data_IF_345057821497
#
_entry.id   IF_345057821497
#
_cell.length_a   1.000
_cell.length_b   1.000
_cell.length_c   1.000
_cell.angle_alpha   90.00
_cell.angle_beta   90.00
_cell.angle_gamma   90.00
#
_symmetry.space_group_name_H-M   'P 1'
#
loop_
_entity.id
_entity.type
_entity.pdbx_description
1 polymer ?
#
# COMPACT_ATOMS: atom_id res chain seq x y z
N UNK A 1 -6.96 -10.01 4.93
CA UNK A 1 -7.78 -10.05 3.35
C UNK A 1 -6.23 -11.26 2.62
N UNK A 2 -6.75 -11.94 1.43
CA UNK A 2 -5.61 -12.91 0.47
C UNK A 2 -5.49 -12.07 -0.63
N UNK A 3 -3.96 -11.95 -0.66
CA UNK A 3 -3.88 -11.12 -1.73
C UNK A 3 -3.39 -12.04 -3.01
N UNK A 4 -3.63 -11.84 -4.15
CA UNK A 4 -3.24 -12.98 -5.01
C UNK A 4 -2.68 -12.42 -6.30
N UNK A 5 -2.10 -10.91 -6.62
CA UNK A 5 -1.62 -10.42 -7.06
C UNK A 5 -0.95 -8.51 -6.89
N UNK A 6 -0.46 -8.33 -7.02
CA UNK A 6 -0.12 -6.86 -6.70
C UNK A 6 0.76 -6.55 -8.02
N UNK A 7 -0.41 -5.26 -8.15
CA UNK A 7 0.11 -4.67 -9.94
C UNK A 7 0.80 -3.02 -9.28
N UNK A 8 1.46 -2.41 -10.19
CA UNK A 8 1.57 -1.36 -9.75
C UNK A 8 2.02 -0.32 -10.89
N UNK A 9 1.51 0.80 -10.72
CA UNK A 9 2.66 1.76 -11.70
C UNK A 9 3.08 3.07 -10.93
N UNK A 10 3.71 3.91 -11.39
CA UNK A 10 4.56 5.00 -11.30
C UNK A 10 4.42 6.22 -12.34
N UNK A 11 3.75 7.04 -12.27
CA UNK A 11 3.80 8.47 -13.42
C UNK A 11 4.43 9.24 -13.09
N UNK A 12 4.82 9.81 -13.86
CA UNK A 12 6.04 11.03 -13.32
C UNK A 12 5.79 12.30 -12.78
N UNK A 13 5.01 11.81 -11.92
CA UNK A 13 4.38 13.59 -11.20
C UNK A 13 4.54 13.32 -9.65
N UNK A 14 4.39 14.11 -8.78
CA UNK A 14 4.32 14.24 -7.71
C UNK A 14 3.60 13.11 -7.20
N UNK A 15 3.45 12.31 -6.17
CA UNK A 15 2.78 11.32 -5.70
C UNK A 15 1.79 10.75 -7.26
N UNK A 16 2.70 10.09 -7.91
CA UNK A 16 2.55 9.27 -8.79
C UNK A 16 2.11 7.75 -9.03
N UNK A 17 2.45 7.44 -7.66
CA UNK A 17 2.33 5.94 -7.27
C UNK A 17 0.77 5.36 -6.90
N UNK A 18 0.36 4.51 -7.98
CA UNK A 18 -0.66 3.38 -7.83
C UNK A 18 -0.14 2.68 -7.58
N UNK A 19 -0.84 1.25 -6.69
CA UNK A 19 -0.60 -0.26 -6.41
C UNK A 19 -2.09 -0.90 -6.23
N UNK A 20 -2.17 -2.05 -6.99
CA UNK A 20 -3.40 -2.62 -7.09
C UNK A 20 -3.01 -3.74 -5.92
N UNK A 21 -3.77 -4.43 -4.89
CA UNK A 21 -3.72 -5.77 -4.39
C UNK A 21 -5.11 -6.22 -4.89
N UNK A 22 -5.02 -7.44 -5.86
CA UNK A 22 -5.81 -8.28 -6.28
C UNK A 22 -6.39 -9.21 -5.07
N UNK A 23 -7.41 -9.27 -4.39
CA UNK A 23 -7.98 -9.82 -3.53
C UNK A 23 -8.23 -11.17 -4.30
N UNK A 24 -8.25 -12.30 -3.03
CA UNK A 24 -9.53 -13.80 -3.48
C UNK A 24 -10.35 -13.75 -3.59
N UNK A 25 -11.81 -12.82 -3.74
CA UNK A 25 -13.04 -12.60 -3.27
C UNK A 25 -13.09 -11.53 -4.57
N UNK A 26 -12.10 -11.21 -5.18
CA UNK A 26 -11.88 -10.77 -6.96
C UNK A 26 -12.41 -9.10 -6.00
N UNK A 27 -12.61 -8.75 -4.67
CA UNK A 27 -12.28 -7.35 -4.45
C UNK A 27 -10.58 -6.53 -5.21
N UNK A 28 -10.79 -5.54 -5.27
CA UNK A 28 -9.45 -5.04 -5.35
C UNK A 28 -8.94 -3.74 -4.10
N UNK A 29 -7.79 -4.45 -3.34
CA UNK A 29 -7.76 -2.97 -2.46
C UNK A 29 -6.35 -1.95 -3.60
N UNK A 30 -7.08 -0.80 -3.23
CA UNK A 30 -6.02 0.26 -4.18
C UNK A 30 -5.59 1.41 -3.46
N UNK A 31 -4.40 0.97 -3.98
CA UNK A 31 -3.53 2.46 -3.25
C UNK A 31 -3.42 3.39 -4.38
N UNK A 32 -3.80 4.96 -4.15
CA UNK A 32 -3.87 5.90 -4.49
C UNK A 32 -2.90 7.19 -4.79
N UNK A 33 -1.98 7.08 -3.93
CA UNK A 33 -1.07 7.77 -3.61
C UNK A 33 -1.13 8.82 -2.40
N UNK A 34 -2.67 8.43 -2.09
CA UNK A 34 -2.72 9.28 -0.98
C UNK A 34 -3.59 8.35 0.45
N UNK A 35 -3.55 7.17 0.12
CA UNK A 35 -4.17 6.07 0.87
C UNK A 35 -4.67 5.24 0.37
N UNK A 36 -5.58 3.97 1.07
CA UNK A 36 -5.88 2.83 0.51
C UNK A 36 -7.30 2.79 0.47
N UNK A 37 -8.16 2.47 -0.26
CA UNK A 37 -9.32 2.01 -0.87
C UNK A 37 -9.83 0.93 -1.48
N UNK A 38 -10.82 0.44 -0.68
CA UNK A 38 -11.68 -1.13 -1.55
C UNK A 38 -12.30 -0.46 -2.79
N UNK A 39 -11.97 -1.37 -4.05
CA UNK A 39 -12.86 -1.06 -5.71
C UNK A 39 -13.20 -1.82 -6.13
N UNK A 40 -14.33 -2.28 -6.35
CA UNK A 40 -15.18 -3.01 -6.62
C UNK A 40 -14.95 -3.81 -8.17
N UNK A 41 -14.51 -2.72 -8.68
CA UNK A 41 -13.71 -2.84 -10.86
C UNK A 41 -12.65 -2.07 -10.29
N UNK A 42 -11.48 -2.65 -11.71
CA UNK A 42 -10.56 -1.51 -12.19
C UNK A 42 -10.12 -1.56 -13.31
N UNK A 43 -9.83 -0.62 -14.38
CA UNK A 43 -9.65 -1.04 -15.51
C UNK A 43 -8.27 -1.20 -15.42
N UNK A 44 -7.93 -2.25 -15.96
CA UNK A 44 -6.67 -3.12 -15.70
C UNK A 44 -5.98 -3.33 -17.43
N UNK A 45 -6.47 -2.87 -18.54
CA UNK A 45 -6.51 -2.68 -19.53
C UNK A 45 -5.08 -1.67 -20.11
N UNK A 46 -5.07 -0.83 -19.00
CA UNK A 46 -3.46 0.09 -18.92
C UNK A 46 -2.75 -0.75 -19.12
N UNK A 47 -1.25 -1.18 -20.05
CA UNK A 47 -0.77 -1.76 -20.11
C UNK A 47 0.41 -1.31 -19.42
N UNK A 48 0.68 -0.18 -18.48
CA UNK A 48 1.50 0.63 -17.61
C UNK A 48 1.48 0.11 -16.36
N UNK A 49 0.61 -0.86 -16.22
CA UNK A 49 0.92 -1.60 -15.09
C UNK A 49 1.65 -2.88 -15.04
N UNK A 50 2.24 -2.44 -14.08
CA UNK A 50 3.46 -3.80 -13.71
C UNK A 50 3.43 -4.95 -12.92
N UNK A 51 3.98 -6.17 -13.19
CA UNK A 51 3.74 -7.06 -12.06
C UNK A 51 4.69 -6.58 -10.75
N UNK A 52 4.37 -6.78 -9.61
CA UNK A 52 5.55 -6.76 -8.55
C UNK A 52 6.29 -7.94 -8.63
N UNK A 53 7.40 -8.02 -8.74
CA UNK A 53 8.61 -8.99 -9.27
C UNK A 53 8.75 -9.80 -7.73
N UNK A 54 8.88 -9.38 -6.69
CA UNK A 54 9.04 -9.61 -5.41
C UNK A 54 7.43 -10.16 -4.84
N UNK A 55 6.77 -10.52 -5.35
CA UNK A 55 5.50 -11.22 -5.14
C UNK A 55 5.01 -12.85 -5.99
N UNK A 56 5.83 -13.46 -4.65
CA UNK A 56 5.91 -15.19 -5.00
C UNK A 56 4.81 -15.68 -4.69
N UNK A 57 4.07 -15.05 -3.57
CA UNK A 57 2.63 -16.22 -2.79
C UNK A 57 1.50 -15.45 -3.03
N UNK A 58 0.32 -16.63 -2.55
CA UNK A 58 -1.12 -15.79 -2.00
C UNK A 58 -0.79 -15.37 -0.14
N UNK A 59 -0.26 -14.83 -0.21
CA UNK A 59 -0.33 -14.35 1.48
C UNK A 59 -1.52 -13.15 1.89
N UNK A 60 -1.42 -13.54 3.57
CA UNK A 60 -2.75 -12.58 3.51
C UNK A 60 -1.85 -11.41 4.46
N UNK A 61 -2.74 -10.41 4.38
CA UNK A 61 -2.51 -8.79 4.57
C UNK A 61 -2.70 -9.19 6.05
N UNK A 62 -1.82 -9.01 7.12
CA UNK A 62 -2.10 -8.74 8.65
C UNK A 62 -2.24 -7.31 9.02
N UNK A 63 -1.55 -6.10 8.57
CA UNK A 63 -1.77 -4.73 8.69
C UNK A 63 -1.90 -3.85 7.90
N UNK A 64 -2.49 -2.81 7.97
CA UNK A 64 -2.35 -1.47 6.87
C UNK A 64 -1.65 -0.58 7.94
N UNK A 65 -0.71 0.60 8.12
CA UNK A 65 -0.34 1.52 8.84
C UNK A 65 0.34 2.38 8.27
N UNK A 66 0.00 4.17 8.56
CA UNK A 66 0.45 5.28 7.82
C UNK A 66 0.93 5.89 8.70
N UNK A 67 1.84 6.77 8.19
CA UNK A 67 2.98 7.94 8.74
C UNK A 67 2.04 9.37 8.14
N UNK A 68 1.37 9.91 8.14
CA UNK A 68 1.30 11.66 8.71
C UNK A 68 1.19 11.58 6.75
N UNK A 69 0.76 10.38 5.42
CA UNK A 69 1.03 10.36 4.16
C UNK A 69 2.24 10.22 3.46
N UNK A 70 3.11 10.89 4.45
CA UNK A 70 4.54 10.32 4.15
C UNK A 70 4.98 9.11 4.26
N UNK A 71 4.63 8.23 4.75
CA UNK A 71 4.85 6.16 4.48
C UNK A 71 3.78 5.44 5.23
N UNK A 72 3.80 4.58 4.44
CA UNK A 72 2.54 3.21 4.90
C UNK A 72 3.39 2.01 4.89
N UNK A 73 2.64 1.27 5.73
CA UNK A 73 3.18 -0.11 5.38
C UNK A 73 2.23 -1.20 5.20
N UNK A 74 1.99 -1.80 4.04
CA UNK A 74 1.30 -3.54 4.31
C UNK A 74 2.01 -4.35 4.65
N UNK A 75 1.74 -5.29 5.83
CA UNK A 75 2.17 -6.28 6.60
C UNK A 75 1.82 -7.34 6.26
N UNK A 76 2.44 -8.53 5.83
CA UNK A 76 1.90 -9.94 5.63
C UNK A 76 1.93 -10.59 5.96
N UNK A 77 1.55 -11.88 6.18
CA UNK A 77 1.51 -12.95 7.30
C UNK A 77 2.71 -13.74 7.38
N UNK A 78 3.55 -13.25 6.10
CA UNK A 78 5.34 -14.31 6.67
C UNK A 78 6.07 -13.23 6.64
N UNK A 79 5.61 -11.56 7.28
CA UNK A 79 6.64 -11.15 7.69
C UNK A 79 7.15 -10.04 6.64
N UNK A 80 6.71 -10.20 5.74
CA UNK A 80 7.14 -9.32 4.94
C UNK A 80 6.32 -8.23 4.39
N UNK A 81 7.14 -6.82 4.29
CA UNK A 81 6.48 -5.45 4.47
C UNK A 81 6.65 -5.14 3.21
N UNK A 82 5.17 -4.32 2.54
CA UNK A 82 5.48 -3.63 1.70
C UNK A 82 5.67 -2.38 1.88
N UNK A 83 6.87 -1.67 2.11
CA UNK A 83 7.08 0.00 2.48
C UNK A 83 7.06 1.02 1.31
N UNK A 84 5.97 1.75 1.86
CA UNK A 84 5.60 2.91 0.36
C UNK A 84 5.77 3.96 1.68
N UNK A 85 6.98 4.49 0.84
CA UNK A 85 7.70 5.98 1.14
C UNK A 85 7.85 7.33 -0.04
N UNK A 86 8.01 8.49 0.62
CA UNK A 86 8.51 9.67 -0.28
C UNK A 86 10.01 9.77 -0.21
N UNK A 87 10.64 10.26 -1.38
CA UNK A 87 12.42 10.02 -1.09
C UNK A 87 11.71 11.78 -2.14
N UNK A 88 12.50 12.33 -2.28
CA UNK A 88 13.28 13.50 -2.95
C UNK A 88 14.76 13.38 -3.77
N UNK A 89 14.11 13.29 -4.85
CA UNK A 89 14.90 13.37 -6.21
C UNK A 89 16.02 14.51 -6.01
N UNK A 90 16.92 14.73 -6.85
CA UNK A 90 17.90 15.87 -7.32
C UNK A 90 17.18 16.92 -7.81
N UNK A 91 16.30 16.85 -8.44
CA UNK A 91 15.43 18.03 -8.88
C UNK A 91 14.47 18.62 -8.24
N UNK A 92 14.35 18.38 -6.69
CA UNK A 92 13.11 18.45 -5.06
C UNK A 92 12.10 18.20 -5.44
N UNK A 93 11.51 17.30 -6.31
CA UNK A 93 10.61 16.74 -6.89
C UNK A 93 10.46 15.49 -5.25
N UNK A 94 9.07 15.41 -4.91
CA UNK A 94 8.84 14.40 -4.50
C UNK A 94 8.30 13.08 -5.48
N UNK A 95 8.71 11.94 -4.61
CA UNK A 95 8.83 10.84 -5.81
C UNK A 95 8.11 9.78 -4.40
N UNK A 96 7.23 9.39 -5.03
CA UNK A 96 6.35 8.25 -3.92
C UNK A 96 7.21 6.64 -4.40
N UNK A 97 7.77 6.06 -3.77
CA UNK A 97 8.43 4.56 -3.90
C UNK A 97 7.65 3.30 -3.21
N UNK A 98 8.19 2.83 -3.45
CA UNK A 98 7.89 1.26 -2.77
C UNK A 98 8.88 0.35 -2.84
N UNK A 99 8.85 -0.26 -1.60
CA UNK A 99 9.78 -1.63 -1.98
C UNK A 99 9.56 -2.80 -0.86
N UNK A 100 9.96 -3.60 -0.99
CA UNK A 100 9.63 -5.37 -0.44
C UNK A 100 10.56 -5.17 0.92
N UNK A 101 10.56 -5.33 1.96
CA UNK A 101 11.34 -5.53 2.85
C UNK A 101 11.29 -6.76 3.80
N UNK A 102 11.81 -7.53 3.27
CA UNK A 102 12.21 -8.68 3.64
C UNK A 102 12.62 -8.98 5.34
N UNK A 103 12.36 -9.71 6.24
CA UNK A 103 13.14 -10.06 7.63
C UNK A 103 14.44 -10.53 7.51
N UNK A 104 15.00 -10.85 6.62
CA UNK A 104 16.05 -11.15 6.00
C UNK A 104 17.58 -9.91 5.51
N UNK A 105 16.13 -8.47 5.24
CA UNK A 105 17.19 -7.53 5.41
C UNK A 105 17.75 -6.60 6.70
N UNK A 106 18.82 -6.04 6.31
CA UNK A 106 19.77 -5.52 7.22
C UNK A 106 18.84 -4.20 7.94
N UNK A 107 17.77 -3.84 7.22
CA UNK A 107 17.28 -2.70 7.66
C UNK A 107 15.55 -2.80 8.26
N UNK A 108 15.37 -4.09 7.95
CA UNK A 108 14.04 -4.75 8.43
C UNK A 108 13.33 -4.34 10.00
N UNK A 109 14.54 -4.91 11.23
CA UNK A 109 14.34 -3.87 12.40
C UNK A 109 14.11 -2.66 12.55
N UNK A 110 14.67 -1.75 12.04
CA UNK A 110 14.39 -0.12 11.72
C UNK A 110 12.74 -0.05 11.43
N UNK A 111 12.54 -0.30 10.24
CA UNK A 111 10.88 -0.40 9.83
C UNK A 111 10.22 -0.53 10.35
N UNK A 112 10.74 -2.15 11.13
CA UNK A 112 9.54 -2.19 12.21
C UNK A 112 9.25 -1.13 13.25
N UNK A 113 10.79 -1.06 13.54
CA UNK A 113 10.43 -0.28 15.14
C UNK A 113 9.52 1.43 14.70
N UNK A 114 10.11 1.84 13.38
CA UNK A 114 9.00 2.96 12.83
C UNK A 114 8.13 2.83 13.03
N UNK A 115 7.27 1.29 12.51
CA UNK A 115 6.05 1.24 12.20
C UNK A 115 5.15 1.28 13.60
N UNK A 116 5.81 0.99 14.44
CA UNK A 116 5.18 0.60 15.43
C UNK A 116 5.49 2.21 16.56
N UNK A 117 6.32 3.28 15.92
CA UNK A 117 6.03 4.36 16.62
C UNK A 117 4.53 4.76 17.22
N UNK A 118 4.24 6.14 18.13
CA UNK A 118 3.51 6.30 19.03
C UNK A 118 2.42 7.41 17.93
N UNK A 119 2.89 7.67 16.64
CA UNK A 119 2.14 8.80 15.90
C UNK A 119 1.45 7.50 14.94
N UNK A 120 2.11 6.61 14.37
CA UNK A 120 1.39 5.43 13.15
C UNK A 120 -0.24 5.11 13.62
N UNK A 121 -0.66 5.87 12.01
CA UNK A 121 -2.42 5.74 12.19
C UNK A 121 -2.50 3.92 12.31
N UNK A 122 -3.30 2.69 12.42
CA UNK A 122 -3.85 2.00 11.77
C UNK A 122 -4.90 1.75 11.08
N UNK A 123 -4.45 1.77 9.65
CA UNK A 123 -5.84 1.63 9.12
C UNK A 123 -6.52 0.33 8.58
N UNK A 124 -5.79 -0.67 9.34
CA UNK A 124 -6.17 -2.31 9.36
C UNK A 124 -5.18 -3.15 10.18
N UNK A 125 -5.92 -3.86 11.47
CA UNK A 125 -5.10 -5.03 11.86
C UNK A 125 -6.34 -6.13 11.69
N UNK A 126 -5.57 -7.22 11.40
CA UNK A 126 -5.79 -8.72 12.49
C UNK A 126 -6.14 -9.16 13.37
N UNK A 127 -5.56 -8.41 14.57
CA UNK A 127 -5.53 -8.62 15.75
C UNK A 127 -6.85 -7.86 16.68
N UNK A 128 -7.29 -6.54 16.29
CA UNK A 128 -8.07 -5.46 17.31
C UNK A 128 -9.07 -4.54 16.50
N UNK A 129 -9.62 -4.02 17.37
CA UNK A 129 -10.84 -3.01 16.13
C UNK A 129 -10.60 -2.11 15.08
N UNK A 130 -10.68 -2.08 14.30
CA UNK A 130 -10.46 -1.24 13.27
C UNK A 130 -10.96 0.20 12.64
N UNK A 131 -10.21 1.01 12.38
CA UNK A 131 -10.49 2.32 11.66
C UNK A 131 -10.82 2.24 11.22
N UNK A 132 -12.34 1.97 9.87
CA UNK A 132 -12.59 1.70 8.89
C UNK A 132 -11.45 2.08 7.32
N UNK A 133 -10.76 0.74 7.27
CA UNK A 133 -10.36 1.31 5.09
C UNK A 133 -11.62 2.12 4.91
N UNK A 134 -11.04 3.53 4.48
CA UNK A 134 -12.07 4.41 4.55
C UNK A 134 -12.81 3.56 3.19
N UNK A 135 -14.16 3.68 3.00
CA UNK A 135 -14.94 4.04 1.48
C UNK A 135 -14.73 5.27 0.99
N UNK A 136 -14.64 5.34 -0.03
CA UNK A 136 -14.77 6.94 -1.03
C UNK A 136 -14.95 6.18 -2.35
N UNK A 137 -16.25 5.63 -2.58
CA UNK A 137 -16.52 6.07 -4.13
C UNK A 137 -18.35 6.04 -3.66
N UNK A 138 -18.67 7.32 -3.51
CA UNK A 138 -20.17 7.28 -3.00
C UNK A 138 -20.72 8.65 -2.44
N UNK A 139 -19.71 10.06 -2.20
CA UNK A 139 -20.90 11.14 -2.00
C UNK A 139 -19.97 12.33 -3.24
N UNK A 140 -20.70 11.97 -4.19
CA UNK A 140 -21.58 12.80 -5.05
C UNK A 140 -22.95 13.48 -4.73
N UNK A 141 -22.86 14.17 -3.18
CA UNK A 141 -23.54 15.29 -3.34
C UNK A 141 -23.44 16.33 -4.08
N UNK A 142 -23.83 16.14 -5.51
CA UNK A 142 -23.81 17.29 -6.21
C UNK A 142 -24.93 18.34 -6.51
N UNK A 143 -25.65 19.51 -5.64
CA UNK A 143 -26.20 20.50 -5.69
C UNK A 143 -28.20 19.50 -4.64
#
# INVERSE_FOLDING_TARGET
MIVKDILYRNKDIDYGLNIIFKLDDNKFLLFDSIGFSFVEEINLMDNRWKHSLHWGNKLRIDGIYEDELTAYFVVFSNGNILYIYQSINGDEKIRQEMRFVLPSDSDYKDIVSYMNEEWIDVWYSKAGSINNIIFSLGDKTCK
#
